data_IF_594873114511
#
_entry.id   IF_594873114511
#
_cell.length_a   1.000
_cell.length_b   1.000
_cell.length_c   1.000
_cell.angle_alpha   90.00
_cell.angle_beta   90.00
_cell.angle_gamma   90.00
#
_symmetry.space_group_name_H-M   'P 1'
#
loop_
_entity.id
_entity.type
_entity.pdbx_description
1 polymer ?
#
# COMPACT_ATOMS: atom_id res chain seq x y z
N UNK A 1 -7.28 17.17 -13.17
CA UNK A 1 -8.83 16.52 -12.86
C UNK A 1 -9.25 15.90 -11.83
N UNK A 2 -8.67 14.77 -11.25
CA UNK A 2 -8.47 14.39 -9.75
C UNK A 2 -8.83 14.95 -8.75
N UNK A 3 -7.82 16.23 -8.65
CA UNK A 3 -7.77 17.00 -7.29
C UNK A 3 -9.12 17.81 -7.44
N UNK A 4 -10.16 18.09 -8.30
CA UNK A 4 -11.13 18.78 -8.80
C UNK A 4 -12.24 17.80 -8.45
N UNK A 5 -12.25 16.41 -8.66
CA UNK A 5 -13.21 15.92 -8.03
C UNK A 5 -13.18 14.93 -6.46
N UNK A 6 -12.18 15.55 -6.15
CA UNK A 6 -11.95 15.77 -4.45
C UNK A 6 -11.15 14.62 -4.11
N UNK A 7 -10.41 14.09 -5.26
CA UNK A 7 -9.11 13.59 -4.59
C UNK A 7 -7.92 13.54 -3.87
N UNK A 8 -7.70 13.56 -2.58
CA UNK A 8 -6.29 13.30 -2.40
C UNK A 8 -5.59 12.18 -2.40
N UNK A 9 -4.33 12.50 -1.86
CA UNK A 9 -3.39 11.09 -1.71
C UNK A 9 -3.61 10.69 -0.80
N UNK A 10 -4.32 11.63 0.22
CA UNK A 10 -4.77 10.33 1.89
C UNK A 10 -5.78 9.83 1.31
N UNK A 11 -7.29 10.26 0.62
CA UNK A 11 -8.35 9.30 0.30
C UNK A 11 -7.79 8.71 -0.58
N UNK A 12 -6.88 8.40 -1.49
CA UNK A 12 -6.18 7.59 -2.64
C UNK A 12 -5.81 6.33 -1.81
N UNK A 13 -5.04 6.31 -0.19
CA UNK A 13 -4.86 5.30 0.20
C UNK A 13 -5.53 4.77 1.45
N UNK A 14 -6.69 5.25 1.39
CA UNK A 14 -7.43 4.77 2.22
C UNK A 14 -8.61 3.64 1.29
N UNK A 15 -8.45 4.40 0.39
CA UNK A 15 -9.53 3.68 -0.74
C UNK A 15 -8.98 2.18 -1.33
N UNK A 16 -7.40 2.40 -1.29
CA UNK A 16 -6.25 1.18 -1.83
C UNK A 16 -6.71 0.12 -0.22
N UNK A 17 -6.06 0.48 0.75
CA UNK A 17 -6.02 0.03 1.65
C UNK A 17 -7.67 -1.14 1.92
N UNK A 18 -8.48 -0.27 1.87
CA UNK A 18 -9.95 -0.41 2.36
C UNK A 18 -10.54 -1.85 0.53
N UNK A 19 -9.95 -1.53 -0.55
CA UNK A 19 -9.72 -1.94 -1.25
C UNK A 19 -9.14 -3.57 -1.19
N UNK A 20 -7.93 -3.77 -1.18
CA UNK A 20 -6.99 -4.36 -0.60
C UNK A 20 -6.77 -5.59 0.36
N UNK A 21 -7.69 -6.16 0.64
CA UNK A 21 -7.52 -6.97 1.57
C UNK A 21 -8.72 -8.43 0.77
N UNK A 22 -7.91 -9.89 1.26
CA UNK A 22 -8.67 -11.03 0.59
C UNK A 22 -9.06 -11.87 1.73
N UNK A 23 -9.90 -12.82 1.96
CA UNK A 23 -9.91 -13.75 3.08
C UNK A 23 -9.08 -14.46 2.91
N UNK A 24 -8.64 -15.09 4.06
CA UNK A 24 -7.36 -15.69 4.32
C UNK A 24 -7.22 -17.32 3.83
N UNK A 25 -8.08 -17.77 3.60
CA UNK A 25 -8.06 -19.18 3.01
C UNK A 25 -7.34 -18.58 1.13
N UNK A 26 -7.77 -17.49 0.67
CA UNK A 26 -7.50 -17.34 -0.32
C UNK A 26 -5.86 -16.97 -0.60
N UNK A 27 -5.55 -16.63 0.89
CA UNK A 27 -4.20 -16.20 0.83
C UNK A 27 -2.75 -17.32 1.09
N UNK A 28 -3.59 -18.50 1.97
CA UNK A 28 -3.02 -19.30 3.08
C UNK A 28 -2.17 -19.91 1.18
N UNK A 29 -2.70 -20.16 0.76
CA UNK A 29 -1.53 -20.68 -0.82
C UNK A 29 0.22 -20.19 -0.42
N UNK A 30 0.33 -18.89 -0.68
CA UNK A 30 1.54 -18.38 -0.63
C UNK A 30 2.06 -17.71 0.58
N UNK A 31 0.92 -17.16 1.65
CA UNK A 31 1.29 -16.18 2.51
C UNK A 31 1.58 -16.90 3.78
N UNK A 32 2.87 -16.50 4.26
CA UNK A 32 2.95 -17.59 5.84
C UNK A 32 2.70 -16.63 7.06
N UNK A 33 2.62 -15.34 6.96
CA UNK A 33 2.61 -14.14 7.71
C UNK A 33 1.59 -15.26 8.97
N UNK A 34 2.02 -14.74 10.32
CA UNK A 34 1.35 -15.13 11.34
C UNK A 34 -0.17 -14.71 11.32
N UNK A 35 -0.39 -13.11 11.00
CA UNK A 35 -1.89 -12.92 10.59
C UNK A 35 -2.81 -13.93 10.19
N UNK A 36 -2.18 -14.20 8.78
CA UNK A 36 -2.82 -15.44 7.55
C UNK A 36 -3.37 -16.41 8.35
N UNK A 37 -2.31 -16.99 9.14
CA UNK A 37 -2.29 -18.20 9.88
C UNK A 37 -2.86 -18.45 10.88
N UNK A 38 -3.35 -17.47 12.04
CA UNK A 38 -4.32 -17.36 12.51
C UNK A 38 -5.43 -17.23 12.39
N UNK A 39 -6.07 -16.26 11.32
CA UNK A 39 -7.29 -16.22 10.94
C UNK A 39 -8.33 -17.05 10.54
N UNK A 40 -9.40 -17.21 10.70
CA UNK A 40 -10.79 -18.15 9.73
C UNK A 40 -10.55 -17.93 8.39
N UNK A 41 -11.03 -18.98 8.10
CA UNK A 41 -10.89 -18.71 6.55
C UNK A 41 -11.34 -17.76 6.13
N UNK A 42 -12.76 -17.59 6.16
CA UNK A 42 -13.29 -16.35 5.78
C UNK A 42 -12.87 -14.70 6.53
N UNK A 43 -12.08 -14.72 7.54
CA UNK A 43 -11.85 -13.37 8.01
C UNK A 43 -10.83 -12.87 7.01
N UNK A 44 -11.59 -11.56 6.51
CA UNK A 44 -10.59 -10.74 5.55
C UNK A 44 -9.41 -10.14 6.42
N UNK A 45 -8.23 -10.39 5.07
CA UNK A 45 -7.08 -9.80 5.90
C UNK A 45 -6.78 -8.98 5.23
N UNK A 46 -6.47 -7.82 5.34
CA UNK A 46 -5.68 -6.27 4.75
C UNK A 46 -4.38 -6.60 4.43
N UNK A 47 -3.98 -6.12 2.94
CA UNK A 47 -2.37 -6.40 3.16
C UNK A 47 -1.37 -5.64 3.97
N UNK A 48 -1.80 -4.27 4.47
CA UNK A 48 -1.27 -3.17 5.22
C UNK A 48 -1.96 -3.13 6.55
N UNK A 49 -1.54 -3.05 7.88
CA UNK A 49 -1.62 -2.47 8.72
C UNK A 49 -2.41 -1.83 8.61
N UNK A 50 -2.47 -0.51 8.25
CA UNK A 50 -2.60 0.99 8.30
C UNK A 50 -2.77 1.23 6.96
N UNK A 51 -3.68 2.50 6.53
CA UNK A 51 -3.35 3.56 5.07
C UNK A 51 -1.79 3.88 5.12
N UNK A 52 -1.95 4.40 6.37
CA UNK A 52 -0.19 5.38 6.27
C UNK A 52 0.75 4.80 6.25
N UNK A 53 1.05 3.60 6.30
CA UNK A 53 2.26 2.35 5.71
C UNK A 53 2.10 2.47 3.85
N UNK A 54 1.38 2.73 3.50
CA UNK A 54 1.39 3.30 1.81
C UNK A 54 1.53 4.46 1.56
N UNK A 55 3.03 3.86 0.84
CA UNK A 55 3.78 5.19 -0.30
C UNK A 55 3.71 4.91 -1.38
N UNK A 56 2.49 6.39 -1.48
CA UNK A 56 2.29 6.81 -3.31
C UNK A 56 3.27 7.33 -3.47
N UNK A 57 4.07 6.75 -4.32
CA UNK A 57 5.15 7.84 -5.08
C UNK A 57 4.93 7.98 -6.31
N UNK A 58 5.04 9.65 -7.07
CA UNK A 58 4.88 9.81 -8.36
C UNK A 58 6.59 9.82 -9.12
N UNK A 59 6.90 9.00 -9.89
CA UNK A 59 8.24 9.01 -10.24
C UNK A 59 8.37 9.47 -11.43
N UNK A 60 9.30 10.16 -12.12
CA UNK A 60 9.45 10.47 -13.81
C UNK A 60 8.63 11.74 -13.93
N UNK A 61 9.77 12.88 -15.08
CA UNK A 61 9.31 14.20 -15.50
C UNK A 61 7.94 14.30 -15.98
N UNK A 62 8.16 15.38 -16.52
CA UNK A 62 6.73 16.03 -18.02
C UNK A 62 6.71 14.92 -18.94
N UNK A 63 7.72 14.05 -19.41
CA UNK A 63 7.30 13.46 -20.21
C UNK A 63 6.92 12.20 -19.60
N UNK A 64 6.46 11.50 -18.70
CA UNK A 64 5.84 10.48 -18.52
C UNK A 64 5.68 10.48 -16.76
N UNK A 65 4.33 10.33 -16.26
CA UNK A 65 4.62 10.11 -14.80
C UNK A 65 3.96 8.90 -14.88
N UNK A 66 5.02 7.46 -13.98
CA UNK A 66 4.90 6.53 -13.09
C UNK A 66 4.39 6.62 -12.08
N UNK A 67 3.44 5.78 -11.39
CA UNK A 67 3.03 5.61 -10.38
C UNK A 67 3.26 4.12 -9.46
N UNK A 68 4.09 4.23 -8.37
CA UNK A 68 4.15 2.96 -7.93
C UNK A 68 3.60 2.74 -6.32
N UNK A 69 3.12 1.72 -5.52
CA UNK A 69 2.80 1.84 -4.26
C UNK A 69 3.70 0.90 -3.60
N UNK A 70 4.08 1.56 -2.68
CA UNK A 70 5.56 0.57 -1.80
C UNK A 70 4.77 0.60 -0.53
N UNK A 71 4.69 -0.75 0.52
CA UNK A 71 4.76 -0.49 1.84
C UNK A 71 5.53 -2.18 2.10
N UNK A 72 6.37 -1.97 3.56
CA UNK A 72 6.15 -3.52 4.08
C UNK A 72 5.08 -4.10 4.12
N UNK A 73 5.02 -5.42 3.19
CA UNK A 73 4.02 -6.37 3.67
C UNK A 73 4.22 -6.56 5.55
N UNK A 74 2.55 -6.84 5.86
CA UNK A 74 2.76 -7.14 6.85
C UNK A 74 3.81 -7.90 7.97
N UNK A 75 3.93 -8.07 8.80
CA UNK A 75 5.05 -8.91 9.13
C UNK A 75 6.64 -8.62 8.81
N UNK A 76 7.17 -7.72 8.08
CA UNK A 76 8.25 -7.39 8.26
C UNK A 76 9.03 -6.70 8.86
N UNK A 77 9.74 -6.63 9.99
CA UNK A 77 10.21 -5.38 10.71
C UNK A 77 11.24 -4.55 9.94
N UNK A 78 10.58 -3.87 8.78
CA UNK A 78 11.24 -2.57 8.36
C UNK A 78 10.85 -1.25 8.75
N UNK A 79 11.78 -0.40 8.95
CA UNK A 79 11.84 0.22 8.96
C UNK A 79 12.19 1.60 7.21
N UNK A 80 11.07 1.94 7.03
CA UNK A 80 11.09 3.10 5.88
C UNK A 80 12.15 4.53 6.30
N UNK A 81 12.96 4.17 5.40
CA UNK A 81 14.07 5.59 5.70
C UNK A 81 13.36 6.27 3.86
N UNK A 82 13.35 6.91 3.85
CA UNK A 82 12.84 8.08 2.73
C UNK A 82 13.86 9.20 2.86
N UNK A 83 14.42 9.70 1.98
CA UNK A 83 15.77 11.04 1.97
C UNK A 83 14.78 11.46 0.62
N UNK A 84 14.37 13.07 0.81
CA UNK A 84 14.52 14.14 -0.32
C UNK A 84 15.20 13.99 -0.51
N UNK A 85 15.07 13.86 -2.27
CA UNK A 85 16.56 14.49 -3.10
C UNK A 85 15.98 15.92 -4.13
N UNK A 86 16.64 16.49 -3.73
CA UNK A 86 16.04 18.21 -3.61
C UNK A 86 16.59 17.93 -5.89
N UNK A 87 15.80 18.50 -6.54
CA UNK A 87 15.41 18.36 -7.74
C UNK A 87 16.72 19.59 -7.96
N UNK A 88 17.58 18.94 -8.86
CA UNK A 88 18.63 20.01 -9.72
C UNK A 88 17.99 19.97 -11.22
N UNK A 89 17.41 21.15 -11.25
CA UNK A 89 17.17 21.88 -12.53
C UNK A 89 18.62 22.38 -12.92
#
# INVERSE_FOLDING_TARGET
>A
MFRVAGWSKQRLREELFSAVRLPAAQLRWGETTPIVQRAGEDDWVSKWTSPEDIVLLVAGGEAGRYSAVFGPCLGMDTELISKEVAWST
#
